data_IF_263578559867
#
_entry.id   IF_263578559867
#
_cell.length_a   1.000
_cell.length_b   1.000
_cell.length_c   1.000
_cell.angle_alpha   90.00
_cell.angle_beta   90.00
_cell.angle_gamma   90.00
#
_symmetry.space_group_name_H-M   'P 1'
#
loop_
_entity.id
_entity.type
_entity.pdbx_description
1 polymer ?
#
# COMPACT_ATOMS: atom_id res chain seq x y z
N UNK A 1 -0.46 18.04 -22.66
CA UNK A 1 -1.75 17.41 -22.36
C UNK A 1 -2.67 17.97 -21.16
N UNK A 2 -4.03 17.63 -21.92
CA UNK A 2 -4.88 18.27 -20.77
C UNK A 2 -4.74 17.37 -19.36
N UNK A 3 -4.55 17.78 -18.34
CA UNK A 3 -4.69 17.35 -16.67
C UNK A 3 -6.52 17.48 -16.90
N UNK A 4 -6.76 15.66 -17.57
CA UNK A 4 -7.94 15.13 -16.97
C UNK A 4 -7.84 15.23 -15.40
N UNK A 5 -8.93 15.72 -14.72
CA UNK A 5 -8.98 15.83 -13.49
C UNK A 5 -8.61 14.84 -12.40
N UNK A 6 -8.10 14.59 -11.67
CA UNK A 6 -7.42 13.06 -11.29
C UNK A 6 -8.88 12.73 -10.54
N UNK A 7 -8.64 11.12 -10.97
CA UNK A 7 -9.89 10.79 -10.30
C UNK A 7 -9.62 10.08 -8.91
N UNK A 8 -10.76 10.65 -8.14
CA UNK A 8 -10.96 10.79 -7.01
C UNK A 8 -10.40 9.53 -6.12
N UNK A 9 -10.72 8.42 -6.71
CA UNK A 9 -10.06 6.71 -6.36
C UNK A 9 -8.46 6.30 -6.36
N UNK A 10 -8.05 7.22 -7.63
CA UNK A 10 -6.57 6.75 -7.79
C UNK A 10 -6.08 8.16 -6.87
N UNK A 11 -6.34 9.06 -6.50
CA UNK A 11 -5.40 9.93 -5.82
C UNK A 11 -5.53 9.67 -3.87
N UNK A 12 -7.04 8.59 -3.89
CA UNK A 12 -6.69 8.45 -2.36
C UNK A 12 -5.72 6.85 -2.27
N UNK A 13 -6.24 5.94 -3.33
CA UNK A 13 -4.98 4.82 -3.16
C UNK A 13 -3.82 4.85 -3.21
N UNK A 14 -3.27 6.08 -3.95
CA UNK A 14 -1.80 6.87 -4.13
C UNK A 14 -1.24 7.35 -2.65
N UNK A 15 -2.14 8.08 -2.26
CA UNK A 15 -2.20 8.68 -0.96
C UNK A 15 -1.94 7.65 0.09
N UNK A 16 -2.15 6.79 -0.13
CA UNK A 16 -2.38 5.29 1.10
C UNK A 16 -1.30 4.64 0.72
N UNK A 17 -0.42 4.40 -0.18
CA UNK A 17 0.61 3.88 -0.96
C UNK A 17 1.54 4.70 -0.38
N UNK A 18 1.75 5.82 -0.40
CA UNK A 18 2.57 6.81 0.04
C UNK A 18 2.88 6.63 1.48
N UNK A 19 1.53 7.13 2.31
CA UNK A 19 1.96 6.60 3.67
C UNK A 19 2.37 5.44 4.30
N UNK A 20 2.17 4.51 3.70
CA UNK A 20 2.70 3.46 3.80
C UNK A 20 4.45 3.28 3.98
N UNK A 21 4.62 3.76 2.59
CA UNK A 21 6.05 3.86 2.42
C UNK A 21 6.69 4.72 2.82
N UNK A 22 6.16 6.15 3.33
CA UNK A 22 6.69 7.01 4.30
C UNK A 22 7.23 6.36 5.59
N UNK A 23 6.10 5.43 6.03
CA UNK A 23 6.05 4.24 7.29
C UNK A 23 7.25 3.49 7.64
N UNK A 24 7.34 3.08 6.73
CA UNK A 24 8.44 1.86 6.61
C UNK A 24 10.22 2.54 6.37
N UNK A 25 9.67 4.10 5.17
CA UNK A 25 11.04 4.44 5.42
C UNK A 25 11.81 4.83 6.81
N UNK A 26 10.80 5.61 7.37
CA UNK A 26 10.85 6.84 8.68
C UNK A 26 11.34 5.64 9.97
N UNK A 27 10.49 4.50 9.67
CA UNK A 27 10.41 3.46 10.94
C UNK A 27 11.01 1.97 10.85
N UNK A 28 12.41 1.46 9.68
CA UNK A 28 12.53 0.16 9.16
C UNK A 28 12.28 -0.67 10.07
N UNK A 29 12.91 -0.40 11.77
CA UNK A 29 12.78 -2.01 12.26
C UNK A 29 11.22 -2.10 13.00
N UNK A 30 10.51 -0.70 12.91
CA UNK A 30 9.46 -1.11 14.29
C UNK A 30 8.34 -1.43 13.30
N UNK A 31 8.28 -1.11 11.79
CA UNK A 31 7.46 -2.26 10.71
C UNK A 31 7.89 -3.53 10.67
N UNK A 32 9.43 -4.06 10.92
CA UNK A 32 9.82 -5.47 10.71
C UNK A 32 9.30 -5.80 11.69
N UNK A 33 9.21 -5.65 12.89
CA UNK A 33 9.09 -5.94 13.85
C UNK A 33 7.37 -6.15 13.84
N UNK A 34 6.12 -5.73 13.09
CA UNK A 34 4.98 -6.18 12.74
C UNK A 34 4.79 -7.24 12.00
N UNK A 35 5.80 -7.82 11.33
CA UNK A 35 5.78 -8.96 9.99
C UNK A 35 5.85 -10.11 11.01
N UNK A 36 4.77 -11.19 10.54
CA UNK A 36 4.25 -12.27 11.25
C UNK A 36 4.23 -12.19 12.98
N UNK A 37 3.61 -11.30 13.48
CA UNK A 37 3.38 -11.15 14.65
C UNK A 37 1.68 -11.19 15.07
N UNK A 38 1.62 -11.97 15.76
CA UNK A 38 0.46 -12.65 15.95
C UNK A 38 -0.13 -11.59 17.19
N UNK A 39 -0.95 -10.91 17.33
CA UNK A 39 -1.78 -9.99 18.31
C UNK A 39 -1.74 -11.39 19.62
N UNK A 40 -1.95 -11.06 20.88
CA UNK A 40 -1.85 -11.54 22.02
C UNK A 40 -3.36 -11.85 22.54
N UNK A 41 -3.96 -10.41 22.37
CA UNK A 41 -5.67 -10.74 22.28
C UNK A 41 -5.86 -9.64 21.36
N UNK A 42 -7.44 -9.64 20.84
CA UNK A 42 -8.02 -8.77 20.52
C UNK A 42 -8.08 -7.08 20.78
N UNK A 43 -7.66 -6.65 21.81
CA UNK A 43 -7.73 -5.19 22.49
C UNK A 43 -5.92 -4.97 22.59
N UNK A 44 -4.88 -5.89 22.14
CA UNK A 44 -3.57 -5.69 21.62
C UNK A 44 -3.44 -4.52 20.61
N UNK A 45 -2.76 -3.28 20.94
CA UNK A 45 -2.25 -1.98 20.23
C UNK A 45 -2.17 -2.33 18.90
N UNK A 46 -1.43 -3.76 18.93
CA UNK A 46 -0.61 -4.06 17.29
C UNK A 46 -2.15 -4.57 16.43
N UNK A 47 -2.85 -5.29 17.11
CA UNK A 47 -4.40 -5.98 16.56
C UNK A 47 -4.77 -4.59 16.10
N UNK A 48 -5.18 -3.87 17.05
CA UNK A 48 -5.94 -2.73 16.65
C UNK A 48 -5.25 -1.57 15.62
N UNK A 49 -3.63 -1.59 15.64
CA UNK A 49 -3.32 -0.56 14.43
C UNK A 49 -3.19 -1.35 12.93
N UNK A 50 -3.22 -2.58 13.28
CA UNK A 50 -3.66 -3.21 12.01
C UNK A 50 -4.75 -3.11 11.37
N UNK A 51 -6.06 -3.22 12.48
CA UNK A 51 -7.51 -3.19 12.13
C UNK A 51 -7.83 -1.66 11.05
N UNK A 52 -6.96 -0.38 11.51
CA UNK A 52 -6.63 0.79 11.05
C UNK A 52 -6.15 0.85 9.84
N UNK A 53 -4.59 0.27 9.67
CA UNK A 53 -4.21 -0.31 8.50
C UNK A 53 -4.92 -0.60 7.09
N UNK A 54 -5.94 -2.14 7.56
CA UNK A 54 -6.43 -2.96 6.30
C UNK A 54 -8.13 -1.65 6.51
N UNK A 55 -8.28 -0.80 6.89
CA UNK A 55 -9.48 -0.43 7.27
C UNK A 55 -9.30 0.82 6.35
N UNK A 56 -8.21 1.04 6.15
CA UNK A 56 -7.40 2.13 4.73
C UNK A 56 -7.30 1.78 3.44
N UNK A 57 -7.29 0.57 3.39
CA UNK A 57 -6.83 -0.19 2.37
C UNK A 57 -7.96 -0.43 1.64
N UNK A 58 -9.01 -1.22 2.59
CA UNK A 58 -10.77 -1.67 2.27
C UNK A 58 -11.45 0.07 1.90
N UNK A 59 -10.98 1.23 2.59
CA UNK A 59 -11.35 1.97 1.70
C UNK A 59 -11.22 2.55 0.62
N UNK A 60 -9.92 2.15 0.15
CA UNK A 60 -9.26 2.42 -1.33
C UNK A 60 -10.33 1.72 -2.40
N UNK A 61 -10.59 -0.03 -1.78
CA UNK A 61 -11.14 -0.90 -2.67
C UNK A 61 -12.31 -0.67 -3.26
N UNK A 62 -13.19 -0.40 -1.66
CA UNK A 62 -14.51 0.58 -2.05
C UNK A 62 -14.49 1.25 -3.33
N UNK A 63 -13.75 1.63 -3.87
CA UNK A 63 -13.67 2.81 -5.14
C UNK A 63 -13.74 2.17 -6.44
N UNK A 64 -13.05 0.92 -6.32
CA UNK A 64 -12.73 -0.18 -7.23
C UNK A 64 -13.90 -0.98 -8.32
N UNK A 65 -14.79 -1.06 -7.13
CA UNK A 65 -15.99 -2.24 -7.54
C UNK A 65 -15.47 -3.71 -7.55
N UNK A 66 -14.50 -4.38 -6.76
CA UNK A 66 -13.83 -5.69 -6.33
C UNK A 66 -15.56 -6.04 -5.71
N UNK A 67 -15.32 -7.69 -6.45
CA UNK A 67 -16.24 -8.17 -5.67
C UNK A 67 -15.91 -8.89 -4.61
N UNK A 68 -17.03 -9.30 -3.34
CA UNK A 68 -16.47 -9.33 -2.32
C UNK A 68 -15.80 -10.32 -2.06
N UNK A 69 -15.58 -11.79 -3.18
CA UNK A 69 -14.96 -12.80 -2.92
C UNK A 69 -13.52 -12.15 -3.26
N UNK A 70 -13.06 -11.23 -3.88
CA UNK A 70 -11.79 -10.98 -4.35
C UNK A 70 -11.17 -9.21 -3.60
N UNK A 71 -11.57 -9.45 -2.53
CA UNK A 71 -11.03 -8.55 -1.53
C UNK A 71 -9.94 -8.58 -0.62
N UNK A 72 -10.17 -9.88 -0.10
CA UNK A 72 -8.87 -10.28 0.49
C UNK A 72 -7.72 -10.10 -0.93
N UNK A 73 -7.58 -11.03 -2.15
CA UNK A 73 -6.96 -11.21 -3.11
C UNK A 73 -6.27 -9.52 -3.13
N UNK A 74 -7.13 -8.84 -3.15
CA UNK A 74 -6.90 -7.39 -3.60
C UNK A 74 -5.83 -6.85 -2.68
N UNK A 75 -6.37 -7.22 -1.01
CA UNK A 75 -5.64 -6.46 0.01
C UNK A 75 -4.64 -6.93 -0.10
N UNK A 76 -4.24 -8.33 0.18
CA UNK A 76 -3.07 -9.12 -0.24
C UNK A 76 -1.69 -8.44 -1.07
N UNK A 77 -2.35 -8.53 -2.28
CA UNK A 77 -1.82 -7.41 -3.50
C UNK A 77 -1.16 -6.31 -3.58
N UNK A 78 -2.10 -5.24 -2.54
CA UNK A 78 -2.07 -4.05 -2.13
C UNK A 78 -0.82 -3.94 -1.49
N UNK A 79 -0.95 -4.96 -0.02
CA UNK A 79 -0.12 -4.84 0.53
C UNK A 79 1.28 -5.06 0.26
N UNK A 80 1.51 -6.18 -0.49
CA UNK A 80 2.53 -6.80 -1.08
C UNK A 80 3.28 -5.95 -2.47
N UNK A 81 2.44 -5.42 -2.84
CA UNK A 81 3.89 -4.28 -3.66
C UNK A 81 3.84 -3.08 -2.93
N UNK A 82 3.26 -2.19 -1.48
CA UNK A 82 3.50 -1.36 -0.59
C UNK A 82 4.88 -2.09 0.05
N UNK A 83 5.24 -3.01 0.47
CA UNK A 83 5.81 -3.88 1.32
C UNK A 83 7.06 -3.97 0.57
N UNK A 84 7.02 -5.02 -0.66
CA UNK A 84 8.09 -5.41 -1.41
C UNK A 84 8.99 -3.38 -2.15
N UNK A 85 8.19 -2.59 -2.70
CA UNK A 85 8.84 -1.38 -2.78
C UNK A 85 9.54 -0.93 -1.67
N UNK A 86 9.01 -0.91 -0.59
CA UNK A 86 9.26 0.58 0.37
C UNK A 86 10.50 -0.63 1.36
N UNK A 87 10.01 -1.73 1.70
CA UNK A 87 11.28 -2.72 1.64
C UNK A 87 12.64 -2.68 1.38
N UNK A 88 12.69 -2.61 -0.15
CA UNK A 88 13.63 -2.32 -0.94
C UNK A 88 14.42 -1.16 -0.91
N UNK A 89 13.49 0.08 -1.01
CA UNK A 89 14.32 1.04 -0.83
C UNK A 89 14.73 1.73 0.71
N UNK A 90 13.96 1.21 1.65
CA UNK A 90 15.29 0.92 3.06
C UNK A 90 16.23 0.67 2.94
N UNK A 91 16.25 -0.64 2.56
CA UNK A 91 17.57 -1.40 2.20
C UNK A 91 18.69 -0.86 1.02
N UNK A 92 18.65 -0.14 0.54
CA UNK A 92 19.10 0.81 -0.28
C UNK A 92 19.32 -0.48 -1.82
N UNK A 93 18.10 -1.21 -1.61
CA UNK A 93 18.36 -2.25 -2.36
C UNK A 93 18.07 -2.43 -3.98
N UNK A 94 17.68 -0.75 -4.97
CA UNK A 94 17.49 -0.60 -5.78
C UNK A 94 18.14 -0.54 -6.83
N UNK A 95 19.74 -0.10 -6.17
CA UNK A 95 21.07 -0.22 -7.12
C UNK A 95 20.99 0.21 -8.61
N UNK A 96 20.12 1.12 -9.09
CA UNK A 96 19.52 1.68 -10.33
C UNK A 96 19.75 2.87 -10.30
N UNK A 97 20.09 3.27 -11.70
CA UNK A 97 19.53 4.71 -11.92
C UNK A 97 18.62 5.75 -11.79
N UNK A 98 17.45 4.66 -11.93
CA UNK A 98 16.13 5.68 -12.30
C UNK A 98 15.33 6.35 -10.87
N UNK A 99 15.16 7.59 -10.78
CA UNK A 99 14.37 8.14 -9.50
C UNK A 99 13.63 7.11 -9.24
N UNK A 100 13.58 7.07 -7.91
CA UNK A 100 12.56 6.21 -6.81
C UNK A 100 11.26 6.61 -6.87
N UNK A 101 11.44 7.92 -6.78
CA UNK A 101 9.98 8.57 -6.37
C UNK A 101 9.13 8.29 -7.59
N UNK A 102 9.62 8.29 -8.82
CA UNK A 102 9.10 8.43 -10.47
C UNK A 102 8.54 6.98 -10.61
N UNK A 103 9.52 5.74 -10.04
CA UNK A 103 9.45 4.30 -10.30
C UNK A 103 8.01 3.69 -9.16
N UNK A 104 7.85 5.38 -7.84
CA UNK A 104 6.98 4.78 -6.85
C UNK A 104 5.67 5.04 -7.62
N UNK A 105 5.77 6.52 -8.53
CA UNK A 105 4.40 6.41 -9.22
C UNK A 105 3.92 5.54 -10.47
N UNK A 106 4.92 5.13 -11.23
CA UNK A 106 4.47 3.56 -12.16
C UNK A 106 4.08 2.43 -11.12
N UNK A 107 4.37 2.18 -10.13
CA UNK A 107 3.61 1.40 -9.19
C UNK A 107 2.17 1.63 -8.82
N UNK A 108 2.55 2.69 -8.38
CA UNK A 108 0.71 3.28 -7.88
C UNK A 108 -0.37 3.41 -9.26
N UNK A 109 0.24 3.69 -10.41
CA UNK A 109 -0.39 3.58 -11.70
C UNK A 109 -0.79 2.22 -12.24
N UNK A 110 0.05 1.38 -11.63
CA UNK A 110 0.06 -0.28 -12.23
C UNK A 110 -0.81 -0.44 -11.38
N UNK A 111 -0.85 -0.30 -10.02
CA UNK A 111 -2.01 -0.84 -9.13
C UNK A 111 -3.50 -0.38 -9.52
N UNK A 112 -4.09 0.87 -10.20
CA UNK A 112 -4.88 1.35 -10.13
C UNK A 112 -5.55 1.15 -11.62
N UNK A 113 -4.62 0.86 -12.36
CA UNK A 113 -4.99 0.38 -13.82
C UNK A 113 -5.38 -1.55 -13.95
N UNK A 114 -4.65 -2.08 -12.42
CA UNK A 114 -4.91 -3.27 -12.30
C UNK A 114 -6.36 -3.92 -11.67
N UNK A 115 -6.63 -3.07 -10.79
CA UNK A 115 -7.86 -2.83 -9.87
C UNK A 115 -8.74 -2.56 -11.14
N UNK A 116 -8.73 -1.75 -11.50
CA UNK A 116 -10.22 -1.47 -12.57
C UNK A 116 -10.16 -2.58 -13.75
N UNK A 117 -9.33 -3.32 -14.31
CA UNK A 117 -9.98 -4.06 -15.03
C UNK A 117 -10.14 -4.83 -14.21
N UNK A 118 -10.52 -5.28 -12.96
CA UNK A 118 -11.01 -6.78 -12.59
C UNK A 118 -12.50 -6.29 -12.00
#
# INVERSE_FOLDING_TARGET
MPRAGLDPTAVVAAGAFRAFRAFVLEHPGRYAATIGVEPSDPDDPLATAGRRLLAAFMAVLRGYAIAESDVDHALRMLRSLCHGFATLQAADGFQRSADVDESFEWLTAFADRGLRAR
#
